data_IF_702393990297
#
_entry.id   IF_702393990297
#
_cell.length_a   1.000
_cell.length_b   1.000
_cell.length_c   1.000
_cell.angle_alpha   90.00
_cell.angle_beta   90.00
_cell.angle_gamma   90.00
#
_symmetry.space_group_name_H-M   'P 1'
#
loop_
_entity.id
_entity.type
_entity.pdbx_description
1 polymer ?
#
# COMPACT_ATOMS: atom_id res chain seq x y z
N UNK A 1 -9.45 17.22 9.08
CA UNK A 1 -8.26 17.31 8.72
C UNK A 1 -7.52 16.67 10.34
N UNK A 2 -6.72 15.65 9.91
CA UNK A 2 -6.34 15.03 11.68
C UNK A 2 -5.07 15.39 11.13
N UNK A 3 -4.36 16.27 12.17
CA UNK A 3 -2.76 17.19 11.80
C UNK A 3 -2.05 15.96 13.39
N UNK A 4 -0.97 15.34 12.60
CA UNK A 4 -0.23 14.56 13.80
C UNK A 4 1.17 15.41 14.03
N UNK A 5 1.36 16.05 15.01
CA UNK A 5 2.55 17.00 15.57
C UNK A 5 3.49 15.53 16.09
N UNK A 6 4.98 15.51 16.06
CA UNK A 6 5.81 14.74 16.48
C UNK A 6 6.23 13.92 15.31
N UNK A 7 7.07 13.13 16.12
CA UNK A 7 8.43 12.17 15.40
C UNK A 7 7.95 10.32 15.55
N UNK A 8 7.34 9.64 14.99
CA UNK A 8 7.35 8.86 15.31
C UNK A 8 8.80 7.35 15.51
N UNK A 9 8.66 7.14 16.52
CA UNK A 9 10.18 6.41 16.40
C UNK A 9 9.68 4.89 16.05
N UNK A 10 8.57 4.24 15.76
CA UNK A 10 8.19 3.29 14.94
C UNK A 10 6.95 3.17 14.22
N UNK A 11 7.57 2.71 12.87
CA UNK A 11 6.28 2.96 11.78
C UNK A 11 6.42 1.61 11.34
N UNK A 12 4.89 0.67 11.63
CA UNK A 12 5.06 -0.90 11.02
C UNK A 12 3.96 -0.81 9.74
N UNK A 13 4.44 -1.01 8.82
CA UNK A 13 3.27 -1.08 7.52
C UNK A 13 3.40 -2.52 6.73
N UNK A 14 2.10 -2.77 6.41
CA UNK A 14 1.86 -3.84 5.27
C UNK A 14 1.64 -3.45 4.52
N UNK A 15 1.89 -3.39 3.20
CA UNK A 15 1.65 -3.83 1.64
C UNK A 15 0.72 -4.16 1.55
N UNK A 16 -0.77 -3.83 0.79
CA UNK A 16 -1.10 -4.69 -0.39
C UNK A 16 -0.71 -5.62 -0.90
N UNK A 17 -1.07 -6.93 -1.12
CA UNK A 17 0.01 -7.94 -2.04
C UNK A 17 -0.55 -8.33 -3.27
N UNK A 18 -0.12 -6.87 -3.94
CA UNK A 18 -0.75 -6.67 -5.22
C UNK A 18 0.26 -7.43 -6.38
N UNK A 19 1.75 -7.89 -6.50
CA UNK A 19 1.74 -9.27 -7.06
C UNK A 19 0.60 -10.47 -6.91
N UNK A 20 0.51 -11.11 -5.82
CA UNK A 20 -0.30 -11.98 -5.53
C UNK A 20 -2.17 -11.55 -6.46
N UNK A 21 -1.99 -10.75 -6.25
CA UNK A 21 -3.73 -10.25 -6.56
C UNK A 21 -3.07 -10.44 -7.96
N UNK A 22 -2.52 -9.73 -8.76
CA UNK A 22 -2.13 -9.80 -10.49
C UNK A 22 -1.73 -10.69 -10.93
N UNK A 23 -1.24 -11.96 -10.38
CA UNK A 23 -1.16 -13.45 -11.15
C UNK A 23 -2.01 -14.33 -10.60
N UNK A 24 -3.26 -13.92 -9.83
CA UNK A 24 -4.38 -14.69 -9.47
C UNK A 24 -4.79 -15.82 -10.37
N UNK A 25 -5.32 -16.54 -10.08
CA UNK A 25 -5.77 -17.70 -10.97
C UNK A 25 -6.95 -17.46 -12.03
N UNK A 26 -6.97 -16.93 -12.95
CA UNK A 26 -7.76 -16.36 -13.92
C UNK A 26 -7.52 -14.96 -14.40
N UNK A 27 -6.46 -14.45 -13.81
CA UNK A 27 -6.43 -12.89 -13.66
C UNK A 27 -7.32 -12.11 -13.31
N UNK A 28 -6.71 -10.71 -13.10
CA UNK A 28 -7.64 -9.83 -12.91
C UNK A 28 -8.01 -8.91 -14.16
N UNK A 29 -9.67 -8.17 -13.79
CA UNK A 29 -9.30 -6.68 -14.75
C UNK A 29 -8.21 -6.00 -14.49
N UNK A 30 -7.84 -5.13 -15.57
CA UNK A 30 -7.16 -4.32 -15.58
C UNK A 30 -7.49 -2.89 -14.43
N UNK A 31 -9.00 -2.45 -14.33
CA UNK A 31 -9.27 -2.07 -13.12
C UNK A 31 -9.11 -2.31 -11.82
N UNK A 32 -9.46 -2.84 -11.49
CA UNK A 32 -9.41 -4.25 -10.00
C UNK A 32 -7.93 -4.02 -10.07
N UNK A 33 -6.97 -4.21 -10.70
CA UNK A 33 -5.48 -4.15 -10.96
C UNK A 33 -5.42 -2.65 -10.30
N UNK A 34 -5.47 -1.52 -10.96
CA UNK A 34 -5.56 -0.17 -10.30
C UNK A 34 -5.91 -0.03 -8.69
N UNK A 35 -6.47 -0.72 -8.36
CA UNK A 35 -7.36 -0.21 -6.96
C UNK A 35 -6.41 -1.19 -5.59
N UNK A 36 -5.62 -1.87 -6.72
CA UNK A 36 -4.86 -3.00 -5.44
C UNK A 36 -3.59 -2.13 -5.09
N UNK A 37 -3.23 -0.90 -6.06
CA UNK A 37 -1.84 -0.54 -6.20
C UNK A 37 -1.91 0.76 -4.79
N UNK A 38 -1.21 0.10 -3.80
CA UNK A 38 -1.10 0.92 -2.52
C UNK A 38 0.39 1.85 -2.54
N UNK A 39 -0.28 3.29 -2.31
CA UNK A 39 0.14 4.47 -2.44
C UNK A 39 0.89 4.85 -1.28
N UNK A 40 0.14 4.69 -0.12
CA UNK A 40 0.39 5.31 1.34
C UNK A 40 1.14 4.75 2.37
N UNK A 41 1.54 3.04 1.93
CA UNK A 41 2.17 1.98 2.28
C UNK A 41 4.03 2.21 2.10
N UNK A 42 3.88 2.42 0.64
CA UNK A 42 5.16 2.48 0.02
C UNK A 42 5.66 4.18 0.48
N UNK A 43 5.01 5.15 0.40
CA UNK A 43 5.40 6.44 1.13
C UNK A 43 5.69 6.42 2.06
N UNK A 44 4.90 6.06 3.18
CA UNK A 44 5.32 5.58 4.84
C UNK A 44 6.91 4.94 4.86
N UNK A 45 7.08 3.95 4.36
CA UNK A 45 8.04 2.95 4.29
C UNK A 45 9.33 3.84 3.68
N UNK A 46 8.94 4.50 3.27
CA UNK A 46 10.37 5.21 2.35
C UNK A 46 10.36 6.69 2.83
N UNK A 47 9.88 7.33 3.83
CA UNK A 47 9.46 8.45 5.13
C UNK A 47 10.23 8.13 5.96
N UNK A 48 9.86 6.76 6.76
CA UNK A 48 10.45 6.44 8.17
C UNK A 48 12.01 6.42 8.24
#
# INVERSE_FOLDING_TARGET
MFSISGTFDVVVVNLYPFYDKVTSTGGIEFEDGIENIDIGGPAMIRAA
#
